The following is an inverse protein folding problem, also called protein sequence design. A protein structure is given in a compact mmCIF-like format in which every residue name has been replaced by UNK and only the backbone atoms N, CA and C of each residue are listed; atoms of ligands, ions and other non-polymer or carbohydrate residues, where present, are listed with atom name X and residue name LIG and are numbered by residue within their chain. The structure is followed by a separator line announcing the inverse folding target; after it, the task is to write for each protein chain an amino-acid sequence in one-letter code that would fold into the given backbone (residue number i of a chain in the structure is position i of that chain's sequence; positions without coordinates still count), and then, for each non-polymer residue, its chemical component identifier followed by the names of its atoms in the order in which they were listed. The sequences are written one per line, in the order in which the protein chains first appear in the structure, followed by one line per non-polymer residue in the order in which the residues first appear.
data_IF_637522837757
#
_entry.id   IF_637522837757
#
_cell.length_a   1.000
_cell.length_b   1.000
_cell.length_c   1.000
_cell.angle_alpha   90.00
_cell.angle_beta   90.00
_cell.angle_gamma   90.00
#
_symmetry.space_group_name_H-M   'P 1'
#
loop_
_entity.id
_entity.type
_entity.pdbx_description
1 polymer ?
#
# COMPACT_ATOMS: atom_id res chain seq x y z
N UNK A 1 -13.32 -4.16 7.35
CA UNK A 1 -13.31 -3.29 6.52
C UNK A 1 -14.27 -1.97 6.76
N UNK A 2 -13.88 -0.81 7.10
CA UNK A 2 -14.72 0.38 7.45
C UNK A 2 -15.01 0.71 5.97
N UNK A 3 -16.67 1.14 5.47
CA UNK A 3 -16.88 1.64 4.90
C UNK A 3 -16.02 3.81 4.60
N UNK A 4 -15.78 3.83 3.61
CA UNK A 4 -15.02 5.24 3.90
C UNK A 4 -16.13 6.02 3.51
N UNK A 5 -17.76 6.00 3.31
CA UNK A 5 -19.11 6.84 3.19
C UNK A 5 -19.38 6.82 4.45
N UNK A 6 -19.56 5.88 5.61
CA UNK A 6 -19.87 5.98 7.00
C UNK A 6 -18.70 6.52 7.97
N UNK A 7 -17.39 6.52 7.41
CA UNK A 7 -16.37 7.59 8.23
C UNK A 7 -16.22 9.02 7.69
N UNK A 8 -16.89 9.28 6.45
CA UNK A 8 -17.31 10.48 5.90
C UNK A 8 -18.32 11.07 6.77
N UNK A 9 -19.43 10.26 7.00
CA UNK A 9 -20.41 10.65 7.47
C UNK A 9 -20.72 11.28 9.01
N UNK A 10 -19.12 10.43 9.95
CA UNK A 10 -19.00 10.38 11.06
C UNK A 10 -18.81 11.40 10.84
N UNK A 11 -17.19 11.80 10.27
CA UNK A 11 -16.80 12.92 10.96
C UNK A 11 -17.66 14.74 10.82
N UNK A 12 -18.86 14.25 9.51
CA UNK A 12 -19.88 15.54 9.95
C UNK A 12 -20.16 15.64 11.38
N UNK A 13 -20.22 14.57 12.23
CA UNK A 13 -21.12 14.31 13.59
C UNK A 13 -20.48 14.41 15.00
N UNK A 14 -18.52 14.51 14.70
CA UNK A 14 -18.15 14.14 15.81
C UNK A 14 -16.64 15.30 15.31
N UNK A 15 -16.15 15.36 16.76
CA UNK A 15 -15.14 17.07 16.20
C UNK A 15 -14.19 16.52 15.88
N UNK A 16 -13.45 14.91 15.60
CA UNK A 16 -12.30 14.46 14.96
C UNK A 16 -13.04 13.09 14.80
N UNK A 17 -12.29 12.23 13.70
CA UNK A 17 -12.15 10.61 13.49
C UNK A 17 -10.77 10.53 13.20
N UNK A 18 -10.18 9.85 13.62
CA UNK A 18 -8.91 8.95 13.23
C UNK A 18 -9.25 6.96 12.87
N UNK A 19 -8.74 7.08 11.57
CA UNK A 19 -7.71 7.61 10.47
C UNK A 19 -8.87 8.80 9.86
N UNK A 20 -8.28 10.00 9.30
CA UNK A 20 -9.42 10.40 8.94
C UNK A 20 -10.32 9.66 7.36
N UNK A 21 -10.95 10.64 7.11
CA UNK A 21 -11.71 9.35 5.97
C UNK A 21 -11.23 10.03 4.28
N UNK A 22 -10.86 11.06 4.38
CA UNK A 22 -9.58 10.75 2.96
C UNK A 22 -8.83 10.08 3.08
N UNK A 23 -7.97 10.11 3.94
CA UNK A 23 -6.56 8.85 4.32
C UNK A 23 -7.37 7.52 4.13
N UNK A 24 -8.11 7.25 5.08
CA UNK A 24 -8.95 6.11 4.23
C UNK A 24 -9.21 5.69 2.74
N UNK A 25 -9.97 6.35 2.52
CA UNK A 25 -10.40 6.39 1.19
C UNK A 25 -9.27 6.31 0.40
N UNK A 26 -7.96 7.26 0.41
CA UNK A 26 -6.44 6.99 0.01
C UNK A 26 -6.06 5.56 -0.30
N UNK A 27 -5.80 4.88 1.08
CA UNK A 27 -5.04 4.10 1.74
C UNK A 27 -5.80 2.62 1.45
N UNK A 28 -7.50 2.76 1.06
CA UNK A 28 -8.03 1.38 0.14
C UNK A 28 -8.50 1.54 -1.02
N UNK A 29 -7.58 2.10 -1.49
CA UNK A 29 -7.55 2.49 -3.22
C UNK A 29 -6.14 2.35 -3.61
N UNK A 30 -5.65 0.86 -4.00
CA UNK A 30 -4.08 1.00 -4.47
C UNK A 30 -3.74 2.18 -5.48
N UNK A 31 -4.82 2.22 -6.48
CA UNK A 31 -4.26 3.64 -7.45
C UNK A 31 -4.33 4.89 -6.70
N UNK A 32 -5.22 5.62 -6.45
CA UNK A 32 -5.00 6.71 -5.45
C UNK A 32 -3.90 6.74 -4.67
N UNK A 33 -3.06 5.34 -3.90
CA UNK A 33 -2.44 5.55 -3.07
C UNK A 33 -1.15 5.16 -3.98
N UNK A 34 -1.12 4.98 -4.86
CA UNK A 34 0.37 4.38 -6.11
C UNK A 34 0.69 5.54 -6.83
N UNK A 35 -0.30 6.62 -7.24
CA UNK A 35 -0.43 8.20 -7.93
C UNK A 35 0.10 8.95 -6.90
N UNK A 36 -0.30 8.43 -5.79
CA UNK A 36 0.16 9.84 -4.52
C UNK A 36 1.65 9.62 -4.35
N UNK A 37 1.89 8.21 -3.71
CA UNK A 37 3.40 7.85 -3.61
C UNK A 37 4.36 8.20 -4.89
N UNK A 38 4.02 7.44 -6.09
CA UNK A 38 4.52 7.59 -7.27
C UNK A 38 4.77 8.99 -7.87
N UNK A 39 3.72 9.22 -8.04
CA UNK A 39 3.49 10.60 -9.18
C UNK A 39 3.34 11.31 -8.55
N UNK A 40 2.82 12.03 -6.99
CA UNK A 40 3.01 13.16 -6.25
C UNK A 40 4.19 13.39 -5.66
N UNK A 41 4.13 12.43 -5.40
CA UNK A 41 5.74 12.37 -4.09
C UNK A 41 7.19 12.04 -4.54
N UNK A 42 7.30 11.21 -5.67
CA UNK A 42 8.18 10.52 -6.46
C UNK A 42 9.03 9.98 -5.20
N UNK A 43 8.37 9.09 -4.75
CA UNK A 43 8.53 7.64 -3.82
C UNK A 43 8.89 6.51 -4.95
N UNK A 44 10.25 5.86 -4.43
CA UNK A 44 10.05 4.58 -5.33
C UNK A 44 9.49 3.73 -4.74
N UNK A 45 9.25 2.89 -5.94
CA UNK A 45 7.81 2.29 -6.53
C UNK A 45 8.29 0.77 -7.08
N UNK A 46 7.69 -0.14 -7.15
CA UNK A 46 8.17 -1.23 -8.58
C UNK A 46 7.53 -0.56 -9.57
N UNK A 47 7.92 -0.62 -10.72
CA UNK A 47 7.51 -0.49 -12.23
C UNK A 47 5.88 -1.10 -12.10
N UNK A 48 5.04 -0.13 -12.43
CA UNK A 48 3.39 -0.58 -12.76
C UNK A 48 2.81 0.28 -13.86
N UNK A 49 1.73 -0.54 -14.08
CA UNK A 49 0.32 0.19 -15.38
C UNK A 49 -0.59 -0.56 -14.23
N UNK A 50 -1.67 0.75 -14.56
CA UNK A 50 -2.93 0.10 -14.15
C UNK A 50 -4.07 -0.70 -15.68
N UNK A 51 -4.93 -1.49 -14.55
CA UNK A 51 -6.28 -1.55 -16.44
C UNK A 51 -7.55 -1.77 -15.54
N UNK A 52 -8.16 -1.52 -16.20
CA UNK A 52 -9.82 -1.44 -16.76
C UNK A 52 -10.23 -2.73 -17.16
N UNK A 53 -9.06 -2.96 -18.24
CA UNK A 53 -10.06 -4.33 -19.16
C UNK A 53 -8.80 -5.77 -19.48
N UNK A 54 -8.92 -6.51 -19.60
CA UNK A 54 -7.90 -7.52 -20.03
C UNK A 54 -6.88 -7.31 -21.02
N UNK A 55 -7.54 -6.35 -21.74
CA UNK A 55 -7.11 -5.86 -22.99
C UNK A 55 -6.03 -4.82 -22.31
N UNK A 56 -6.16 -3.88 -21.45
CA UNK A 56 -4.88 -3.13 -20.80
C UNK A 56 -4.25 -3.95 -19.92
N UNK A 57 -4.53 -4.97 -19.41
CA UNK A 57 -3.76 -5.69 -18.38
C UNK A 57 -2.84 -6.81 -19.72
N UNK A 58 -2.88 -7.16 -20.30
CA UNK A 58 -2.16 -7.93 -21.55
C UNK A 58 -0.56 -6.64 -21.52
N UNK A 59 -1.64 -5.14 -22.17
CA UNK A 59 -0.55 -4.72 -22.79
C UNK A 59 0.41 -3.72 -21.43
N UNK A 60 -0.23 -3.65 -20.30
CA UNK A 60 0.18 -3.08 -19.23
C UNK A 60 1.88 -4.62 -19.29
N UNK A 61 1.34 -5.80 -19.10
CA UNK A 61 2.27 -6.61 -18.37
C UNK A 61 3.49 -6.90 -19.58
N UNK A 62 3.09 -6.74 -20.88
CA UNK A 62 4.23 -7.03 -21.45
C UNK A 62 5.21 -5.50 -21.44
N UNK A 63 4.47 -4.05 -21.08
CA UNK A 63 5.16 -2.90 -20.61
C UNK A 63 6.36 -3.64 -19.53
N UNK A 64 5.11 -3.82 -18.40
CA UNK A 64 6.15 -4.03 -16.93
C UNK A 64 7.18 -5.32 -17.11
N UNK A 65 6.86 -6.57 -17.94
CA UNK A 65 7.63 -7.45 -18.06
C UNK A 65 7.30 -8.79 -17.27
N UNK A 66 7.86 -9.80 -17.70
CA UNK A 66 7.49 -11.07 -16.56
C UNK A 66 8.57 -11.64 -15.62
N UNK A 67 8.41 -11.92 -14.71
CA UNK A 67 7.47 -11.80 -13.88
C UNK A 67 6.93 -11.23 -13.62
N UNK A 68 5.11 -10.79 -13.54
CA UNK A 68 4.75 -9.79 -12.65
C UNK A 68 3.61 -10.15 -11.60
N UNK A 69 2.83 -9.04 -10.64
CA UNK A 69 2.05 -9.53 -9.86
C UNK A 69 0.89 -8.35 -10.43
N UNK A 70 -0.34 -9.24 -10.33
CA UNK A 70 -1.97 -9.11 -11.01
C UNK A 70 -2.39 -8.85 -9.71
N UNK A 71 -2.73 -7.53 -9.07
CA UNK A 71 -3.81 -7.25 -7.94
C UNK A 71 -5.25 -6.04 -8.31
N UNK A 72 -6.58 -6.51 -7.45
CA UNK A 72 -7.29 -6.22 -7.49
C UNK A 72 -6.53 -4.68 -7.25
N UNK A 73 -7.56 -3.54 -7.65
CA UNK A 73 -7.58 -2.10 -6.27
C UNK A 73 -7.58 -2.43 -5.39
N UNK A 74 -9.08 -2.92 -4.93
CA UNK A 74 -9.42 -2.84 -3.45
C UNK A 74 -9.85 -4.28 -3.24
N UNK A 75 -8.42 -4.62 -2.80
CA UNK A 75 -8.08 -5.97 -2.15
C UNK A 75 -7.62 -5.73 -0.70
N UNK A 76 -7.47 -7.05 0.11
CA UNK A 76 -6.54 -7.61 1.37
C UNK A 76 -6.01 -8.49 1.59
N UNK A 77 -5.23 -8.21 2.30
CA UNK A 77 -4.98 -10.18 2.45
C UNK A 77 -4.45 -10.68 1.52
N UNK A 78 -4.11 -10.32 -0.01
CA UNK A 78 -3.51 -11.12 -0.95
C UNK A 78 -4.89 -11.54 -2.09
N UNK A 79 -6.24 -11.44 -1.55
CA UNK A 79 -7.14 -11.61 -2.24
C UNK A 79 -6.82 -11.75 -3.66
N UNK A 80 -7.42 -12.04 -4.49
CA UNK A 80 -7.38 -12.26 -5.91
C UNK A 80 -5.77 -11.52 -6.49
N UNK A 81 -4.96 -11.70 -5.90
CA UNK A 81 -3.59 -11.72 -6.51
C UNK A 81 -2.92 -12.51 -6.86
N UNK A 82 -2.08 -12.07 -7.86
CA UNK A 82 -1.52 -13.79 -8.95
C UNK A 82 -0.52 -13.49 -9.58
N UNK A 83 0.76 -13.96 -8.81
CA UNK A 83 2.09 -14.11 -9.81
C UNK A 83 1.95 -14.46 -11.31
N UNK A 84 2.08 -13.70 -12.46
CA UNK A 84 1.99 -14.13 -13.67
C UNK A 84 3.32 -13.94 -14.24
N UNK A 85 3.81 -15.07 -14.27
CA UNK A 85 5.30 -15.73 -14.86
C UNK A 85 5.81 -15.40 -16.61
N UNK A 86 3.79 -15.50 -17.39
CA UNK A 86 4.40 -15.71 -18.74
C UNK A 86 2.71 -15.20 -19.38
N UNK A 87 2.36 -15.02 -20.56
CA UNK A 87 1.43 -13.85 -21.37
C UNK A 87 0.04 -15.10 -21.32
N UNK A 88 0.47 -16.57 -21.01
CA UNK A 88 -0.46 -17.11 -21.60
C UNK A 88 -1.07 -17.42 -19.96
N UNK A 89 -0.59 -17.01 -18.54
CA UNK A 89 -1.82 -16.76 -17.56
C UNK A 89 -2.37 -15.62 -17.13
N UNK A 90 -2.29 -14.42 -18.15
CA UNK A 90 -3.01 -13.15 -17.57
C UNK A 90 -4.07 -13.35 -17.63
N UNK A 91 -4.78 -14.29 -18.52
CA UNK A 91 -6.51 -14.43 -18.38
C UNK A 91 -6.84 -15.24 -17.36
N UNK A 92 -6.25 -16.14 -16.62
CA UNK A 92 -6.55 -16.34 -15.31
C UNK A 92 -5.83 -15.41 -14.15
N UNK A 93 -5.21 -14.70 -14.55
CA UNK A 93 -4.98 -13.76 -13.32
C UNK A 93 -5.73 -12.49 -13.27
N UNK A 94 -6.31 -12.34 -14.78
CA UNK A 94 -7.78 -11.27 -14.57
C UNK A 94 -9.03 -12.18 -13.74
N UNK A 95 -9.07 -13.15 -14.48
CA UNK A 95 -10.42 -13.36 -13.65
C UNK A 95 -10.26 -13.64 -12.03
N UNK A 96 -9.13 -14.07 -11.66
CA UNK A 96 -9.15 -14.14 -9.91
C UNK A 96 -9.04 -13.27 -9.43
N UNK A 97 -8.38 -11.86 -10.20
CA UNK A 97 -8.38 -10.81 -9.65
C UNK A 97 -9.95 -10.10 -9.76
N UNK A 98 -10.58 -10.36 -10.97
CA UNK A 98 -12.04 -10.08 -10.39
C UNK A 98 -12.44 -11.03 -9.53
N UNK A 99 -12.60 -12.47 -9.43
CA UNK A 99 -13.12 -12.78 -7.92
C UNK A 99 -12.54 -12.77 -6.57
N UNK A 100 -11.61 -12.20 -6.54
CA UNK A 100 -10.96 -11.65 -5.36
C UNK A 100 -11.36 -10.47 -4.53
N UNK A 101 -11.62 -9.18 -5.17
CA UNK A 101 -12.49 -8.28 -4.61
C UNK A 101 -13.72 -7.99 -3.99
N UNK A 102 -13.38 -7.09 -3.29
CA UNK A 102 -14.67 -6.96 -2.19
C UNK A 102 -15.75 -6.83 -2.83
N UNK A 103 -16.78 -6.88 -2.42
CA UNK A 103 -18.56 -7.47 -2.73
C UNK A 103 -19.01 -5.93 -2.26
N UNK A 104 -18.53 -4.75 -2.00
CA UNK A 104 -19.26 -3.81 -1.55
C UNK A 104 -18.75 -2.60 -1.67
N UNK A 105 -18.28 -2.59 -3.33
CA UNK A 105 -17.34 -1.49 -3.96
C UNK A 105 -18.45 -0.96 -4.72
N UNK A 106 -19.11 -0.06 -4.58
CA UNK A 106 -19.23 0.77 -5.74
C UNK A 106 -18.69 1.94 -6.42
N UNK A 107 -18.42 0.96 -8.25
CA UNK A 107 -17.15 2.10 -8.44
C UNK A 107 -16.98 1.01 -9.67
N UNK A 108 -15.85 1.38 -10.26
CA UNK A 108 -15.34 0.83 -11.85
C UNK A 108 -14.62 -0.18 -10.70
N UNK A 109 -15.23 -1.52 -10.66
CA UNK A 109 -14.69 -2.49 -9.71
C UNK A 109 -14.07 -3.16 -10.44
N UNK A 110 -13.38 -3.48 -12.10
CA UNK A 110 -13.13 -4.42 -12.80
C UNK A 110 -11.25 -3.30 -12.65
N UNK A 111 -11.08 -2.48 -11.99
CA UNK A 111 -9.70 -2.36 -12.67
C UNK A 111 -8.73 -3.13 -11.48
N UNK A 112 -7.70 -3.05 -11.80
CA UNK A 112 -6.12 -3.96 -11.39
C UNK A 112 -4.54 -3.03 -11.51
N UNK A 113 -4.48 -3.70 -10.95
CA UNK A 113 -2.75 -3.06 -11.11
C UNK A 113 -1.96 -4.37 -11.06
N UNK A 114 -0.97 -4.25 -12.31
CA UNK A 114 0.15 -4.68 -12.97
C UNK A 114 1.60 -4.41 -12.24
N UNK A 115 2.40 -5.08 -11.89
CA UNK A 115 3.75 -4.71 -11.28
C UNK A 115 4.35 -5.69 -11.24
N UNK A 116 5.33 -5.18 -12.00
CA UNK A 116 6.72 -5.86 -11.59
C UNK A 116 6.84 -6.64 -10.34
N UNK A 117 7.45 -8.01 -10.82
CA UNK A 117 8.19 -9.15 -9.34
C UNK A 117 9.25 -7.82 -8.76
N UNK A 118 9.22 -7.85 -7.76
CA UNK A 118 10.50 -7.11 -7.59
C UNK A 118 11.35 -8.20 -6.67
N UNK A 119 12.73 -8.30 -7.17
CA UNK A 119 13.67 -8.96 -6.47
C UNK A 119 13.96 -8.62 -4.69
N UNK A 120 12.68 -8.97 -4.28
CA UNK A 120 12.70 -9.17 -2.68
C UNK A 120 13.45 -9.64 -2.14
N UNK A 121 14.61 -9.47 -1.06
CA UNK A 121 15.09 -9.75 0.11
C UNK A 121 14.27 -10.27 1.12
N UNK A 122 13.99 -8.68 1.48
CA UNK A 122 12.60 -8.99 2.91
C UNK A 122 11.68 -8.16 2.66
N UNK A 123 11.14 -7.76 3.72
CA UNK A 123 10.38 -7.02 3.31
C UNK A 123 10.17 -6.11 5.28
N UNK A 124 9.53 -4.97 5.39
CA UNK A 124 9.78 -4.25 7.02
C UNK A 124 8.62 -3.51 6.98
N UNK A 125 8.41 -2.85 7.95
CA UNK A 125 7.16 -1.97 8.38
C UNK A 125 7.85 -1.18 9.10
N UNK A 126 7.22 0.72 8.70
CA UNK A 126 7.65 1.76 9.89
C UNK A 126 6.48 2.05 10.05
N UNK A 127 5.81 1.98 11.52
CA UNK A 127 5.34 2.63 12.43
C UNK A 127 5.47 4.46 12.11
N UNK A 128 4.91 5.11 11.39
CA UNK A 128 4.62 6.11 11.65
C UNK A 128 3.84 7.29 12.07
N UNK A 129 3.59 8.04 13.10
CA UNK A 129 3.08 8.71 14.01
C UNK A 129 2.21 10.48 13.40
N UNK A 130 1.33 10.83 13.19
CA UNK A 130 0.99 11.95 12.98
C UNK A 130 0.01 12.67 13.94
N UNK A 131 1.02 13.57 14.33
CA UNK A 131 -0.07 13.85 15.87
C UNK A 131 -0.21 15.74 15.75
N UNK A 132 -0.64 16.51 16.70
CA UNK A 132 -0.17 18.06 16.73
C UNK A 132 0.69 18.52 17.07
N UNK A 133 1.88 17.72 17.44
CA UNK A 133 3.49 17.52 17.86
C UNK A 133 4.45 17.47 16.50
N UNK A 134 3.60 16.62 15.59
CA UNK A 134 4.13 16.54 13.94
C UNK A 134 4.42 15.16 13.87
N UNK A 135 5.34 15.04 12.66
CA UNK A 135 5.16 13.29 12.01
C UNK A 135 6.19 12.40 12.73
N UNK A 136 6.56 11.42 13.50
CA UNK A 136 7.48 10.64 14.18
C UNK A 136 7.05 9.32 12.89
N UNK A 137 8.35 9.00 12.74
CA UNK A 137 8.89 7.49 12.55
C UNK A 137 9.21 6.62 13.61
N UNK A 138 8.66 5.00 13.85
CA UNK A 138 9.38 3.90 14.71
C UNK A 138 10.29 3.69 14.24
N UNK A 139 11.07 3.01 15.34
CA UNK A 139 12.17 1.73 14.37
C UNK A 139 11.92 1.49 13.55
N UNK A 140 12.23 0.74 12.05
CA UNK A 140 11.54 -0.39 11.43
C UNK A 140 11.20 -1.65 12.05
N UNK A 141 10.31 -2.72 12.08
CA UNK A 141 9.80 -3.54 11.80
C UNK A 141 9.78 -4.89 10.78
N UNK A 142 11.25 -5.69 11.40
CA UNK A 142 11.27 -6.58 10.58
C UNK A 142 9.75 -7.79 10.32
N UNK A 143 9.64 -8.34 9.33
CA UNK A 143 8.51 -8.72 8.96
C UNK A 143 8.40 -10.16 7.75
N UNK A 144 7.76 -11.22 8.12
CA UNK A 144 7.69 -12.12 7.02
C UNK A 144 6.28 -12.30 6.84
N UNK A 145 6.05 -12.20 5.00
CA UNK A 145 4.71 -12.73 4.76
C UNK A 145 4.99 -14.05 3.76
N UNK A 146 4.02 -14.86 3.74
CA UNK A 146 3.85 -16.07 3.16
C UNK A 146 2.63 -16.22 2.01
N UNK A 147 2.99 -16.52 0.80
CA UNK A 147 1.28 -16.32 -0.03
C UNK A 147 0.41 -15.24 0.13
N UNK A 148 1.04 -13.67 0.46
CA UNK A 148 0.22 -13.44 1.28
C UNK A 148 0.13 -12.71 2.62
N UNK A 149 -0.01 -13.32 3.35
CA UNK A 149 -0.44 -13.64 4.79
C UNK A 149 0.45 -13.35 5.53
N UNK A 150 0.40 -12.34 6.50
CA UNK A 150 1.40 -12.09 7.90
C UNK A 150 1.75 -13.25 8.06
N UNK A 151 2.93 -13.73 8.59
CA UNK A 151 3.18 -15.09 9.68
C UNK A 151 4.07 -14.39 10.66
N UNK A 152 4.58 -13.56 11.02
CA UNK A 152 5.82 -13.16 11.72
C UNK A 152 6.32 -11.55 11.57
N UNK A 153 6.09 -10.86 12.72
CA UNK A 153 7.45 -10.19 13.00
C UNK A 153 7.99 -9.75 13.95
N UNK A 154 9.38 -9.51 14.03
CA UNK A 154 10.26 -8.87 15.35
C UNK A 154 10.74 -7.69 15.35
N UNK A 155 10.77 -7.18 16.63
CA UNK A 155 11.58 -5.85 16.99
C UNK A 155 12.35 -6.22 18.37
N UNK A 156 13.60 -5.89 18.33
CA UNK A 156 14.99 -5.00 16.99
C UNK A 156 14.66 -5.88 15.89
N UNK A 157 14.80 -4.99 15.44
CA UNK A 157 15.81 -5.93 13.96
C UNK A 157 16.80 -5.14 13.50
N UNK A 158 17.76 -5.89 12.89
CA UNK A 158 19.25 -5.60 12.27
C UNK A 158 18.72 -4.86 11.11
N UNK A 159 18.89 -3.90 10.33
CA UNK A 159 19.22 -3.15 9.07
C UNK A 159 20.55 -2.28 8.83
N UNK A 160 20.83 -2.13 7.88
CA UNK A 160 22.04 -1.31 7.36
C UNK A 160 21.38 0.41 7.80
N UNK A 161 22.39 1.02 7.77
CA UNK A 161 22.32 2.35 7.93
C UNK A 161 21.72 3.36 6.36
N UNK A 162 21.95 2.57 5.38
CA UNK A 162 21.80 3.21 4.26
C UNK A 162 19.61 2.86 4.20
N UNK A 163 19.61 1.15 4.34
CA UNK A 163 18.03 1.45 4.41
C UNK A 163 17.48 1.57 5.54
N UNK A 164 18.29 1.87 6.71
CA UNK A 164 17.29 2.35 7.94
C UNK A 164 17.00 4.08 7.43
N UNK A 165 18.03 4.77 6.97
CA UNK A 165 17.63 5.77 5.91
C UNK A 165 16.46 6.30 5.12
N UNK A 166 16.54 5.19 3.98
CA UNK A 166 15.65 4.98 3.19
C UNK A 166 14.33 4.71 3.39
N UNK A 167 13.88 3.82 4.44
CA UNK A 167 12.94 3.09 4.97
C UNK A 167 12.15 4.56 6.03
N UNK A 168 12.93 5.22 6.95
CA UNK A 168 12.36 6.42 7.63
C UNK A 168 12.12 7.52 6.49
N UNK A 169 12.55 7.68 5.11
CA UNK A 169 12.20 8.76 4.88
C UNK A 169 11.33 8.17 3.90
N UNK A 170 10.91 7.38 3.16
CA UNK A 170 9.93 7.02 2.60
C UNK A 170 8.53 7.27 3.75
N UNK A 171 8.64 6.62 4.60
CA UNK A 171 7.58 6.32 5.42
C UNK A 171 7.41 7.55 5.95
N UNK A 172 8.40 8.75 6.10
CA UNK A 172 7.92 9.64 6.67
C UNK A 172 6.93 10.54 5.27
N UNK A 173 7.64 10.72 3.79
CA UNK A 173 6.99 11.39 3.41
C UNK A 173 5.88 10.95 2.82
N UNK A 174 5.67 9.48 2.80
CA UNK A 174 4.29 8.67 2.43
C UNK A 174 2.94 9.11 3.34
N UNK A 175 3.40 9.29 4.52
CA UNK A 175 2.22 10.15 5.50
C UNK A 175 2.06 11.58 5.46
N UNK A 176 3.49 12.22 4.92
CA UNK A 176 3.12 13.97 5.13
C UNK A 176 2.27 13.81 3.85
N UNK A 177 2.11 13.06 3.06
CA UNK A 177 1.64 13.46 1.83
C UNK A 177 -0.14 13.28 2.00
N UNK A 178 -0.07 12.08 2.56
CA UNK A 178 -1.31 11.50 2.56
C UNK A 178 -2.26 12.56 4.35
N UNK A 179 -1.34 13.77 5.19
CA UNK A 179 -1.53 14.21 5.92
C UNK A 179 -1.73 15.60 5.44
N UNK A 180 -1.31 15.70 4.16
CA UNK A 180 -1.52 17.14 2.97
C UNK A 180 -2.84 16.89 2.91
N UNK A 181 -3.23 15.52 1.93
CA UNK A 181 -4.73 15.39 1.10
C UNK A 181 -5.69 15.46 2.51
N UNK A 182 -5.49 14.94 3.59
CA UNK A 182 -6.40 15.16 5.04
C UNK A 182 -6.54 16.21 5.03
N UNK A 183 -5.70 17.65 4.89
CA UNK A 183 -5.81 19.14 4.74
C UNK A 183 -6.45 19.60 4.56
N UNK A 184 -6.02 19.54 2.93
CA UNK A 184 -6.89 19.99 1.64
C UNK A 184 -8.38 19.62 1.75
N UNK A 185 -8.78 18.41 2.56
CA UNK A 185 -9.80 17.97 2.56
C UNK A 185 -10.45 18.56 4.05
N UNK A 186 -10.11 19.43 4.72
CA UNK A 186 -10.52 20.12 6.03
C UNK A 186 -10.08 18.81 7.52
N UNK A 187 -9.06 17.91 7.58
CA UNK A 187 -9.18 17.16 8.48
C UNK A 187 -7.71 17.65 8.72
N UNK A 188 -7.70 17.11 9.93
CA UNK A 188 -6.76 16.96 10.87
C UNK A 188 -5.32 16.15 10.17
N UNK A 189 -5.10 14.90 9.62
CA UNK A 189 -5.07 13.99 9.56
C UNK A 189 -4.05 13.05 10.65
N UNK A 190 -4.02 13.02 11.65
CA UNK A 190 -3.34 12.70 12.97
C UNK A 190 -3.89 10.98 12.62
N UNK A 191 -2.98 10.42 12.88
CA UNK A 191 -2.97 8.96 13.55
C UNK A 191 -1.83 7.80 13.39
N UNK A 192 -1.99 6.89 13.56
CA UNK A 192 -0.83 5.57 13.48
C UNK A 192 -0.47 5.02 11.68
N UNK A 193 0.23 5.18 11.30
CA UNK A 193 0.24 4.73 10.02
C UNK A 193 1.55 3.10 10.21
N UNK A 194 1.10 2.35 9.47
CA UNK A 194 1.60 1.05 8.83
C UNK A 194 2.05 1.26 8.08
N UNK A 195 3.48 1.69 7.61
CA UNK A 195 4.24 1.71 6.13
C UNK A 195 4.90 0.53 5.98
N UNK A 196 4.48 -0.06 4.55
CA UNK A 196 4.97 -1.20 4.33
C UNK A 196 6.45 -0.96 3.25
N UNK A 197 7.29 -1.47 3.36
CA UNK A 197 8.26 -1.03 2.82
C UNK A 197 9.21 -2.65 1.96
N UNK A 198 9.25 -2.49 0.92
CA UNK A 198 10.40 -4.04 0.38
C UNK A 198 11.60 -3.48 0.32
N UNK A 199 12.55 -4.14 0.70
CA UNK A 199 13.84 -4.40 0.64
C UNK A 199 14.69 -5.08 -0.61
N UNK A 200 15.05 -4.45 -1.39
CA UNK A 200 15.47 -5.26 -2.61
C UNK A 200 17.09 -5.89 -2.32
N UNK A 201 17.67 -6.64 -2.93
CA UNK A 201 18.69 -7.78 -3.18
C UNK A 201 19.68 -6.75 -3.37
N UNK A 202 19.79 -5.71 -3.91
CA UNK A 202 20.63 -4.55 -4.11
C UNK A 202 20.93 -3.71 -3.03
N UNK A 203 20.07 -3.67 -1.88
CA UNK A 203 19.92 -2.57 -0.29
C UNK A 203 18.84 -1.77 -1.10
N UNK A 204 18.31 -1.31 -2.42
CA UNK A 204 17.21 0.04 -2.69
C UNK A 204 15.55 -0.71 -1.38
N UNK A 205 15.08 0.70 -1.26
CA UNK A 205 14.10 0.31 -0.62
C UNK A 205 12.72 1.04 -1.48
N UNK A 206 11.69 -0.13 -1.23
CA UNK A 206 10.67 0.61 -2.32
C UNK A 206 9.31 0.38 -1.42
N UNK A 207 8.38 1.65 -2.00
CA UNK A 207 7.42 1.82 -1.31
C UNK A 207 6.23 0.79 -1.78
N UNK A 208 5.56 -0.04 -0.57
CA UNK A 208 4.30 -0.79 -1.34
C UNK A 208 3.43 -0.39 -0.96
N UNK A 209 2.81 -0.33 0.38
CA UNK A 209 1.62 -0.11 0.99
C UNK A 209 1.51 1.08 2.07
N UNK A 210 0.49 1.12 2.24
CA UNK A 210 -0.11 2.16 3.78
C UNK A 210 -1.37 1.55 4.41
N UNK A 211 -1.04 1.19 5.28
CA UNK A 211 -2.34 0.63 6.21
C UNK A 211 -2.54 1.84 7.64
N UNK A 212 -3.60 2.55 7.30
CA UNK A 212 -4.22 3.97 8.44
C UNK A 212 -4.74 3.28 9.78
N UNK A 213 -3.55 2.48 10.13
CA UNK A 213 -4.06 2.01 10.87
C UNK A 213 -2.38 1.25 11.48
N UNK A 214 -2.04 1.05 13.26
CA UNK A 214 -1.49 0.07 13.65
C UNK A 214 -1.50 -0.90 12.69
N UNK A 215 -0.34 -1.08 12.10
CA UNK A 215 -0.19 -3.35 11.03
C UNK A 215 -0.03 -4.11 12.10
N UNK A 216 -0.29 -5.33 11.24
CA UNK A 216 -0.39 -6.68 12.47
C UNK A 216 0.70 -6.52 12.68
N UNK A 217 1.89 -6.05 12.12
CA UNK A 217 3.52 -6.18 12.48
C UNK A 217 3.34 -5.81 13.64
N UNK A 218 2.92 -4.17 14.46
CA UNK A 218 3.02 -3.23 15.03
C UNK A 218 2.76 -3.78 16.39
N UNK A 219 2.29 -5.11 16.67
CA UNK A 219 2.46 -5.13 18.14
C UNK A 219 3.15 -6.42 19.07
N UNK A 220 4.31 -6.43 18.10
CA UNK A 220 5.92 -6.07 18.75
C UNK A 220 6.53 -4.75 19.34
N UNK A 221 5.61 -3.86 19.20
CA UNK A 221 6.32 -2.32 19.55
C UNK A 221 5.45 -1.91 20.82
#
# INVERSE_FOLDING_TARGET
AIATSELAAAAERVAQVVPSAEIAAICMDRERLRVLAHEELGLPTTPYRFAGSLEELREGAQIVGYPCVVKPIMSSSGHGQSVVRSAEAIDAAWTEAQEGRRAHDEGDVSRVIVEALAPLDYELTVLTVSSSAGIVTCAPIGQRQESGDYRESWQPATFTPDVLEQAQHIARTAVEGLVAKAKASGEKGWGVFGVELFVLTDGSVLFNEVSPRPHDTGMVT
#
